data_IF_932613863413
#
_entry.id   IF_932613863413
#
_cell.length_a   1.000
_cell.length_b   1.000
_cell.length_c   1.000
_cell.angle_alpha   90.00
_cell.angle_beta   90.00
_cell.angle_gamma   90.00
#
_symmetry.space_group_name_H-M   'P 1'
#
loop_
_entity.id
_entity.type
_entity.pdbx_description
1 polymer ?
#
# COMPACT_ATOMS: atom_id res chain seq x y z
N UNK A 1 -22.72 0.33 13.83
CA UNK A 1 -21.91 1.80 13.48
C UNK A 1 -21.31 1.36 12.40
N UNK A 2 -21.52 2.69 11.54
CA UNK A 2 -20.59 2.41 10.12
C UNK A 2 -19.06 2.31 10.40
N UNK A 3 -18.66 1.72 9.12
CA UNK A 3 -16.62 1.41 9.73
C UNK A 3 -16.12 2.70 9.60
N UNK A 4 -15.35 2.58 10.63
CA UNK A 4 -14.49 4.12 10.41
C UNK A 4 -12.92 4.04 9.32
N UNK A 5 -13.21 5.30 8.57
CA UNK A 5 -11.52 5.14 7.66
C UNK A 5 -11.30 6.05 7.91
N UNK A 6 -9.45 5.75 7.47
CA UNK A 6 -8.34 6.56 7.86
C UNK A 6 -7.76 6.57 6.61
N UNK A 7 -6.65 7.78 6.75
CA UNK A 7 -5.97 7.47 5.83
C UNK A 7 -4.68 6.67 6.25
N UNK A 8 -4.16 5.66 4.98
CA UNK A 8 -2.98 5.30 5.27
C UNK A 8 -1.78 5.84 3.81
N UNK A 9 -0.71 6.01 4.47
CA UNK A 9 0.72 5.79 3.80
C UNK A 9 1.27 4.67 3.99
N UNK A 10 1.20 3.99 2.60
CA UNK A 10 2.01 2.50 2.45
C UNK A 10 2.73 2.74 1.93
N UNK A 11 4.40 1.80 1.92
CA UNK A 11 5.22 2.32 1.59
C UNK A 11 5.68 0.72 1.11
N UNK A 12 7.22 0.72 0.13
CA UNK A 12 7.76 -0.46 -0.04
C UNK A 12 8.16 -0.41 -1.40
N UNK A 13 8.84 -1.85 -1.94
CA UNK A 13 9.41 -1.91 -2.90
C UNK A 13 8.67 -2.59 -3.81
N UNK A 14 9.21 -2.84 -5.13
CA UNK A 14 8.78 -3.90 -6.37
C UNK A 14 9.82 -4.44 -6.95
N UNK A 15 10.07 -5.25 -6.73
CA UNK A 15 11.35 -6.33 -6.97
C UNK A 15 10.94 -6.74 -8.71
N UNK A 16 11.78 -6.22 -9.44
CA UNK A 16 11.86 -6.84 -11.03
C UNK A 16 12.93 -6.99 -11.50
N UNK A 17 13.00 -7.75 -12.29
CA UNK A 17 14.34 -8.24 -13.50
C UNK A 17 14.79 -6.91 -13.53
N UNK A 18 14.98 -6.03 -13.42
CA UNK A 18 15.07 -4.78 -14.16
C UNK A 18 15.74 -4.29 -12.65
N UNK A 19 15.18 -4.36 -12.00
CA UNK A 19 15.85 -3.51 -10.29
C UNK A 19 15.00 -3.92 -9.02
N UNK A 20 15.00 -2.94 -8.19
CA UNK A 20 14.02 -2.71 -7.24
C UNK A 20 13.45 -1.15 -7.25
N UNK A 21 12.22 -0.45 -7.40
CA UNK A 21 11.75 0.50 -7.04
C UNK A 21 10.49 0.49 -6.23
N UNK A 22 11.09 1.74 -5.60
CA UNK A 22 10.73 2.14 -4.46
C UNK A 22 9.19 2.42 -4.78
N UNK A 23 8.06 1.98 -4.07
CA UNK A 23 6.65 2.59 -4.16
C UNK A 23 6.26 3.70 -2.40
N UNK A 24 5.52 4.60 -2.88
CA UNK A 24 4.36 5.06 -1.62
C UNK A 24 3.55 5.58 -1.70
N UNK A 25 2.27 4.73 -1.80
CA UNK A 25 0.58 5.23 -2.15
C UNK A 25 -0.11 4.80 -1.17
N UNK A 26 -1.10 6.19 -0.51
CA UNK A 26 -1.58 6.62 -0.36
C UNK A 26 -3.28 6.29 -0.34
N UNK A 27 -3.65 6.04 0.78
CA UNK A 27 -5.00 4.59 0.55
C UNK A 27 -5.93 5.11 1.86
N UNK A 28 -7.08 5.04 1.55
CA UNK A 28 -8.22 4.97 2.56
C UNK A 28 -8.96 3.77 3.11
N UNK A 29 -8.55 3.37 4.35
CA UNK A 29 -8.55 1.96 4.85
C UNK A 29 -9.29 1.88 5.96
N UNK A 30 -10.21 0.88 6.70
CA UNK A 30 -10.65 0.78 7.98
C UNK A 30 -9.34 0.44 9.09
N UNK A 31 -8.00 -0.16 8.74
CA UNK A 31 -7.01 -0.63 9.64
C UNK A 31 -5.75 -0.89 8.67
N UNK A 32 -4.81 -1.61 9.49
CA UNK A 32 -3.02 -1.26 8.60
C UNK A 32 -3.45 -2.78 7.62
N UNK A 33 -4.27 -4.09 8.12
CA UNK A 33 -4.98 -5.19 7.59
C UNK A 33 -5.49 -4.92 6.00
N UNK A 34 -6.04 -4.01 5.80
CA UNK A 34 -7.06 -2.93 5.17
C UNK A 34 -6.34 -2.59 4.01
N UNK A 35 -5.50 -1.63 4.95
CA UNK A 35 -4.68 -1.08 3.93
C UNK A 35 -3.88 -1.76 2.78
N UNK A 36 -3.12 -2.24 3.78
CA UNK A 36 -2.03 -3.48 3.12
C UNK A 36 -2.61 -4.77 1.42
N UNK A 37 -3.75 -5.02 1.90
CA UNK A 37 -4.99 -6.00 0.98
C UNK A 37 -5.08 -4.83 -0.09
N UNK A 38 -5.62 -3.66 0.47
CA UNK A 38 -6.09 -2.74 -0.85
C UNK A 38 -5.06 -2.53 -2.04
N UNK A 39 -3.32 -1.96 -1.40
CA UNK A 39 -2.27 -1.76 -1.95
C UNK A 39 -2.07 -3.08 -3.17
N UNK A 40 -1.88 -4.18 -2.07
CA UNK A 40 -1.70 -5.48 -3.12
C UNK A 40 -2.46 -5.51 -4.07
N UNK A 41 -3.90 -5.49 -4.04
CA UNK A 41 -4.55 -5.38 -5.02
C UNK A 41 -4.34 -4.45 -6.21
N UNK A 42 -4.41 -3.20 -5.92
CA UNK A 42 -4.13 -2.17 -6.63
C UNK A 42 -2.42 -2.74 -7.31
N UNK A 43 -1.76 -3.22 -6.67
CA UNK A 43 -0.21 -3.36 -7.33
C UNK A 43 -0.02 -4.19 -8.14
N UNK A 44 -1.11 -5.66 -8.01
CA UNK A 44 -1.41 -6.54 -8.23
C UNK A 44 -1.96 -6.45 -10.17
N UNK A 45 -2.90 -5.81 -10.01
CA UNK A 45 -3.55 -5.35 -11.18
C UNK A 45 -2.60 -4.04 -12.18
N UNK A 46 -1.56 -3.33 -11.64
CA UNK A 46 -1.50 -1.94 -12.06
C UNK A 46 0.45 -2.15 -12.56
N UNK A 47 0.59 -2.98 -11.52
CA UNK A 47 2.34 -2.97 -11.70
C UNK A 47 2.64 -3.76 -12.77
N UNK A 48 4.32 -3.51 -13.01
CA UNK A 48 4.90 -4.45 -14.35
C UNK A 48 4.97 -6.23 -13.15
N UNK A 49 5.34 -6.61 -13.80
CA UNK A 49 5.50 -8.35 -13.42
C UNK A 49 7.08 -8.35 -12.39
N UNK A 50 6.43 -8.90 -11.49
CA UNK A 50 7.52 -8.73 -10.12
C UNK A 50 6.66 -8.80 -8.81
N UNK A 51 7.65 -8.93 -7.53
CA UNK A 51 6.69 -8.94 -6.23
C UNK A 51 7.07 -7.64 -5.48
N UNK A 52 5.67 -7.47 -4.55
CA UNK A 52 5.86 -6.37 -4.37
C UNK A 52 6.23 -6.73 -2.50
N UNK A 53 6.99 -5.73 -2.30
CA UNK A 53 7.36 -5.99 -0.56
C UNK A 53 6.88 -5.13 0.17
N UNK A 54 6.07 -5.13 0.88
CA UNK A 54 5.46 -3.92 1.85
C UNK A 54 6.77 -3.66 2.97
N UNK A 55 7.07 -2.32 2.93
CA UNK A 55 8.10 -1.72 3.98
C UNK A 55 7.32 -1.37 5.30
N UNK A 56 6.68 -0.30 4.91
CA UNK A 56 5.79 0.52 6.09
C UNK A 56 4.47 0.61 5.97
N UNK A 57 4.00 1.21 6.65
CA UNK A 57 2.50 1.75 7.42
C UNK A 57 2.27 2.12 8.05
N UNK A 58 1.85 3.81 7.68
CA UNK A 58 2.07 4.87 8.83
C UNK A 58 0.75 5.93 8.58
N UNK A 59 -0.54 5.40 9.52
CA UNK A 59 -1.79 6.09 9.37
C UNK A 59 -1.60 7.59 9.62
N UNK A 60 -1.72 8.37 8.10
CA UNK A 60 -2.59 9.74 8.83
C UNK A 60 -3.08 10.07 9.19
N UNK A 61 -2.90 10.40 10.86
CA UNK A 61 -4.53 11.79 10.96
C UNK A 61 -4.42 12.97 10.31
N UNK A 62 -5.38 13.47 9.58
CA UNK A 62 -5.47 14.41 9.14
C UNK A 62 -5.98 15.18 10.20
N UNK A 63 -4.86 15.85 10.59
CA UNK A 63 -4.61 16.84 12.24
C UNK A 63 -5.42 18.52 10.96
#
# INVERSE_FOLDING_TARGET
>A
MPPKFYFFKVTGVLTNEKGDDEFSIFIKAMDDNHAVMLVREHLRNHAPAGQSIIKGIEKKEMS
#
